data_IF_016508197487
#
_entry.id   IF_016508197487
#
_cell.length_a   1.000
_cell.length_b   1.000
_cell.length_c   1.000
_cell.angle_alpha   90.00
_cell.angle_beta   90.00
_cell.angle_gamma   90.00
#
_symmetry.space_group_name_H-M   'P 1'
#
loop_
_entity.id
_entity.type
_entity.pdbx_description
1 polymer ?
#
# COMPACT_ATOMS: atom_id res chain seq x y z
N UNK A 1 -7.22 -28.34 -4.74
CA UNK A 1 -5.69 -28.04 -3.40
C UNK A 1 -6.10 -26.89 -2.51
N UNK A 2 -6.09 -27.43 -1.14
CA UNK A 2 -6.20 -26.58 -0.30
C UNK A 2 -5.44 -25.60 -0.20
N UNK A 3 -5.22 -24.39 0.39
CA UNK A 3 -4.33 -23.54 0.86
C UNK A 3 -3.77 -23.88 1.96
N UNK A 4 -2.76 -23.76 2.12
CA UNK A 4 -1.39 -23.85 3.42
C UNK A 4 -2.47 -22.56 4.23
N UNK A 5 -2.59 -23.17 5.78
CA UNK A 5 -2.97 -21.92 6.69
C UNK A 5 -2.32 -20.53 6.43
N UNK A 6 -1.28 -21.19 6.58
CA UNK A 6 0.05 -19.46 6.76
C UNK A 6 -0.14 -19.24 5.51
N UNK A 7 -0.54 -19.64 4.10
CA UNK A 7 -1.27 -18.89 2.89
C UNK A 7 -2.07 -17.74 3.43
N UNK A 8 -3.18 -18.48 3.61
CA UNK A 8 -4.52 -18.39 4.03
C UNK A 8 -4.54 -16.88 5.28
N UNK A 9 -3.60 -17.26 6.02
CA UNK A 9 -2.97 -16.20 6.89
C UNK A 9 -2.89 -14.88 6.95
N UNK A 10 -1.41 -15.04 6.16
CA UNK A 10 -0.94 -14.12 4.94
C UNK A 10 -1.29 -13.14 4.64
N UNK A 11 -2.36 -13.24 3.46
CA UNK A 11 -3.12 -12.92 2.55
C UNK A 11 -4.27 -11.98 2.73
N UNK A 12 -4.82 -13.12 3.93
CA UNK A 12 -6.05 -12.14 4.39
C UNK A 12 -5.56 -10.95 5.57
N UNK A 13 -4.22 -11.07 6.02
CA UNK A 13 -3.89 -9.59 6.99
C UNK A 13 -3.09 -8.79 5.59
N UNK A 14 -2.53 -9.34 4.72
CA UNK A 14 -2.38 -8.45 3.96
C UNK A 14 -3.36 -7.84 2.72
N UNK A 15 -4.63 -8.19 2.38
CA UNK A 15 -6.14 -7.39 2.04
C UNK A 15 -6.46 -6.50 2.92
N UNK A 16 -6.18 -6.86 4.50
CA UNK A 16 -6.42 -5.99 5.42
C UNK A 16 -5.84 -4.85 5.14
N UNK A 17 -4.44 -4.87 4.94
CA UNK A 17 -3.35 -3.64 4.84
C UNK A 17 -3.86 -3.16 3.13
N UNK A 18 -4.47 -3.61 1.94
CA UNK A 18 -4.77 -2.74 0.93
C UNK A 18 -6.36 -2.29 1.70
N UNK A 19 -7.86 -2.59 2.42
CA UNK A 19 -8.05 -1.70 2.53
C UNK A 19 -7.72 -0.27 3.42
N UNK A 20 -7.14 -0.80 4.55
CA UNK A 20 -6.75 0.78 5.16
C UNK A 20 -5.97 1.43 4.14
N UNK A 21 -5.05 1.16 2.88
CA UNK A 21 -4.35 1.79 2.57
C UNK A 21 -5.14 2.95 1.34
N UNK A 22 -6.37 1.92 1.04
CA UNK A 22 -7.29 2.41 -0.28
C UNK A 22 -7.94 3.70 0.70
N UNK A 23 -8.48 3.18 1.93
CA UNK A 23 -9.82 3.72 2.69
C UNK A 23 -8.47 5.51 3.65
N UNK A 24 -7.34 4.79 3.25
CA UNK A 24 -6.50 6.75 4.58
C UNK A 24 -5.79 6.80 2.98
N UNK A 25 -5.42 6.26 1.94
CA UNK A 25 -4.87 7.39 0.96
C UNK A 25 -6.26 7.82 -0.39
N UNK A 26 -7.15 7.75 -0.87
CA UNK A 26 -8.39 7.96 -1.74
C UNK A 26 -8.77 9.60 -0.99
N UNK A 27 -8.88 9.85 -0.01
CA UNK A 27 -8.87 11.15 -0.05
C UNK A 27 -7.53 12.76 -0.21
N UNK A 28 -6.83 11.60 0.02
CA UNK A 28 -5.47 12.74 -0.56
C UNK A 28 -5.49 12.14 -2.31
N UNK A 29 -5.12 11.31 -2.43
CA UNK A 29 -5.41 11.28 -3.73
C UNK A 29 -6.00 12.25 -4.47
N UNK A 30 -7.65 11.95 -4.22
CA UNK A 30 -8.77 13.42 -4.92
C UNK A 30 -8.32 14.43 -4.71
N UNK A 31 -7.67 14.73 -3.88
CA UNK A 31 -7.00 16.41 -3.72
C UNK A 31 -5.94 16.17 -4.29
N UNK A 32 -5.27 15.27 -4.76
CA UNK A 32 -3.80 15.58 -5.99
C UNK A 32 -4.71 14.94 -7.33
N UNK A 33 -5.22 14.41 -7.59
CA UNK A 33 -5.87 14.01 -8.78
C UNK A 33 -7.06 15.60 -9.10
N UNK A 34 -7.49 16.17 -8.21
CA UNK A 34 -8.38 17.67 -8.53
C UNK A 34 -7.18 18.82 -9.88
N UNK A 35 -6.01 18.10 -10.14
CA UNK A 35 -5.25 18.84 -11.18
C UNK A 35 -4.87 20.18 -10.78
N UNK A 36 -4.08 19.86 -9.05
CA UNK A 36 -3.20 20.88 -8.40
C UNK A 36 -1.66 20.03 -8.96
N UNK A 37 -1.10 20.35 -10.20
CA UNK A 37 0.46 20.19 -10.25
C UNK A 37 0.93 20.31 -9.01
N UNK A 38 1.12 21.40 -8.14
CA UNK A 38 1.10 21.80 -6.93
C UNK A 38 0.17 22.17 -5.76
N UNK A 39 0.14 21.09 -4.57
CA UNK A 39 -0.85 21.13 -3.78
C UNK A 39 -0.69 22.18 -3.12
N UNK A 40 -1.61 23.27 -2.51
CA UNK A 40 -1.32 24.18 -1.81
C UNK A 40 -1.51 23.57 -0.33
N UNK A 41 0.16 23.17 0.52
CA UNK A 41 -0.10 22.28 1.90
C UNK A 41 -0.71 23.29 2.37
N UNK A 42 -0.75 24.47 2.25
CA UNK A 42 -1.06 25.83 3.71
C UNK A 42 -2.68 25.84 4.08
N UNK A 43 -3.90 24.78 2.91
CA UNK A 43 -5.06 24.57 2.53
C UNK A 43 -5.12 23.75 4.03
N UNK A 44 -5.99 23.68 4.95
CA UNK A 44 -6.10 23.01 5.73
C UNK A 44 -6.58 21.58 5.60
N UNK A 45 -7.27 21.57 4.61
CA UNK A 45 -7.88 20.52 3.94
C UNK A 45 -6.92 19.33 2.95
N UNK A 46 -5.63 20.22 2.75
CA UNK A 46 -4.68 19.10 1.69
C UNK A 46 -3.48 19.14 3.26
N UNK A 47 -3.33 19.72 4.22
CA UNK A 47 -2.52 19.35 5.27
C UNK A 47 -3.28 18.48 5.92
N UNK A 48 -4.74 18.56 6.68
CA UNK A 48 -4.80 17.36 7.21
C UNK A 48 -5.37 15.90 6.67
N UNK A 49 -5.83 15.66 5.00
CA UNK A 49 -5.65 14.60 4.27
C UNK A 49 -4.31 13.98 4.09
N UNK A 50 -2.97 14.66 3.70
CA UNK A 50 -1.82 14.87 3.63
C UNK A 50 -1.35 13.63 4.94
N UNK A 51 -1.56 14.30 6.73
CA UNK A 51 -1.34 13.55 7.97
C UNK A 51 -2.22 12.64 7.75
N UNK A 52 -3.34 12.14 7.42
CA UNK A 52 -4.22 11.16 7.45
C UNK A 52 -3.62 10.40 6.85
N UNK A 53 -3.19 10.59 5.28
CA UNK A 53 -3.19 9.33 4.47
C UNK A 53 -1.49 8.67 4.51
N UNK A 54 -0.89 9.91 5.51
CA UNK A 54 0.58 8.97 5.73
C UNK A 54 0.12 8.17 7.01
N UNK A 55 -0.68 8.56 7.98
CA UNK A 55 -0.99 7.60 8.76
C UNK A 55 -1.63 6.39 8.83
N UNK A 56 -2.20 6.31 7.81
CA UNK A 56 -3.01 5.35 7.37
C UNK A 56 -1.87 3.98 6.74
N UNK A 57 -1.59 4.66 5.75
CA UNK A 57 -0.24 4.32 4.81
C UNK A 57 0.78 3.56 5.55
N UNK A 58 1.54 4.04 6.45
CA UNK A 58 1.97 3.70 7.59
C UNK A 58 1.79 2.40 8.54
N UNK A 59 0.74 2.44 8.58
CA UNK A 59 -0.22 1.06 9.30
C UNK A 59 -0.64 0.17 8.56
N UNK A 60 -0.55 0.32 7.39
CA UNK A 60 -0.82 -0.73 6.23
C UNK A 60 0.18 -0.95 5.80
N UNK A 61 1.92 -0.20 5.56
CA UNK A 61 2.77 -0.87 5.46
C UNK A 61 3.14 -1.56 6.54
N UNK A 62 3.27 -1.39 7.46
CA UNK A 62 3.93 -2.38 8.87
C UNK A 62 2.89 -3.65 8.64
N UNK A 63 1.08 -3.37 8.51
CA UNK A 63 0.53 -4.46 8.21
C UNK A 63 1.19 -5.81 7.26
N UNK A 64 1.55 -4.93 6.17
CA UNK A 64 1.80 -5.47 4.92
C UNK A 64 3.23 -6.69 5.02
N UNK A 65 4.22 -5.67 5.90
CA UNK A 65 5.27 -6.20 6.48
C UNK A 65 4.72 -7.36 7.27
N UNK A 66 3.98 -7.61 8.24
CA UNK A 66 4.00 -8.64 9.25
C UNK A 66 3.58 -9.79 8.53
N UNK A 67 2.40 -9.66 7.45
CA UNK A 67 1.76 -10.45 6.32
C UNK A 67 3.19 -11.22 5.75
N UNK A 68 4.31 -10.59 5.34
CA UNK A 68 5.15 -11.05 4.95
C UNK A 68 6.01 -12.03 5.81
N UNK A 69 6.08 -11.82 6.87
CA UNK A 69 6.62 -12.03 7.79
C UNK A 69 5.92 -13.88 8.58
N UNK A 70 4.93 -13.98 8.19
CA UNK A 70 4.16 -15.05 8.46
C UNK A 70 5.12 -16.76 8.33
N UNK A 71 4.91 -17.30 9.64
CA UNK A 71 5.89 -18.25 9.84
C UNK A 71 5.46 -19.23 8.88
N UNK A 72 6.61 -19.91 7.98
CA UNK A 72 6.43 -21.15 7.15
C UNK A 72 6.02 -20.54 5.33
N UNK A 73 5.77 -19.07 5.24
CA UNK A 73 5.12 -18.28 4.45
C UNK A 73 5.98 -18.96 3.16
N UNK A 74 5.66 -19.14 2.11
CA UNK A 74 6.51 -19.31 0.65
C UNK A 74 6.83 -18.01 0.09
N UNK A 75 8.16 -17.94 -0.04
CA UNK A 75 8.81 -16.63 -0.44
C UNK A 75 8.35 -15.84 -1.55
N UNK A 76 7.60 -16.77 -2.29
CA UNK A 76 6.77 -16.07 -3.66
C UNK A 76 5.27 -15.18 -3.33
N UNK A 77 5.38 -15.86 -2.09
CA UNK A 77 3.95 -15.20 -1.55
C UNK A 77 4.58 -13.44 -0.59
N UNK A 78 5.20 -14.06 -0.08
CA UNK A 78 6.12 -13.30 0.81
C UNK A 78 6.34 -11.57 0.15
N UNK A 79 7.79 -12.55 -0.64
CA UNK A 79 8.31 -11.16 -1.30
C UNK A 79 7.25 -10.31 -2.38
N UNK A 80 6.18 -10.28 -3.07
CA UNK A 80 5.36 -9.18 -3.03
C UNK A 80 4.92 -7.62 -2.15
N UNK A 81 4.66 -8.75 -0.99
CA UNK A 81 4.24 -8.22 0.12
C UNK A 81 5.06 -7.59 0.87
N UNK A 82 6.52 -7.58 0.98
CA UNK A 82 7.61 -7.06 1.30
C UNK A 82 7.86 -5.71 0.81
N UNK A 83 7.68 -6.07 -0.85
CA UNK A 83 7.89 -4.82 -2.35
C UNK A 83 6.92 -3.88 -2.03
N UNK A 84 5.58 -4.34 -1.89
CA UNK A 84 4.48 -3.67 -1.50
C UNK A 84 4.56 -2.75 -0.19
N UNK A 85 5.18 -3.08 0.45
CA UNK A 85 5.51 -2.42 1.90
C UNK A 85 6.24 -1.75 2.20
N UNK A 86 7.66 -1.86 0.91
CA UNK A 86 8.39 -0.46 1.10
C UNK A 86 8.18 0.04 -0.22
N UNK A 87 7.51 0.04 -0.96
CA UNK A 87 6.83 1.18 -2.28
C UNK A 87 5.68 2.13 -1.39
N UNK A 88 4.55 1.67 -0.07
CA UNK A 88 4.08 2.03 0.73
C UNK A 88 5.17 3.42 1.71
N UNK A 89 6.04 2.84 1.85
CA UNK A 89 7.23 4.05 2.72
C UNK A 89 7.49 4.99 1.96
N UNK A 90 7.87 4.40 0.70
CA UNK A 90 8.35 5.58 -0.20
C UNK A 90 7.43 6.25 -1.06
N UNK A 91 5.71 5.91 -0.56
CA UNK A 91 4.56 6.96 -0.81
C UNK A 91 4.86 7.98 0.30
N UNK A 92 5.04 7.64 1.13
CA UNK A 92 4.45 8.09 2.59
C UNK A 92 5.61 9.18 2.70
N UNK A 93 7.11 8.70 1.85
CA UNK A 93 7.94 9.74 2.24
C UNK A 93 7.97 11.06 1.01
N UNK A 94 7.91 10.74 -0.21
CA UNK A 94 7.14 11.33 -1.06
C UNK A 94 6.01 12.89 -0.58
N UNK A 95 4.81 12.21 0.14
CA UNK A 95 4.06 12.65 1.08
C UNK A 95 4.57 13.38 1.92
N UNK A 96 5.58 13.45 2.81
CA UNK A 96 6.16 14.17 3.75
C UNK A 96 6.94 15.38 2.98
N UNK A 97 7.91 15.23 1.87
CA UNK A 97 8.61 15.50 0.87
C UNK A 97 7.70 16.98 0.09
N UNK A 98 6.50 16.42 0.04
CA UNK A 98 5.89 17.37 -1.11
C UNK A 98 6.04 17.16 -2.20
N UNK A 99 6.55 16.17 -2.46
CA UNK A 99 7.24 15.99 -4.17
C UNK A 99 5.96 16.00 -4.99
N UNK A 100 6.89 16.63 -6.36
CA UNK A 100 6.09 16.91 -7.47
C UNK A 100 5.22 15.66 -7.61
N UNK A 101 3.68 15.84 -8.45
CA UNK A 101 2.64 14.89 -8.82
C UNK A 101 3.56 13.95 -9.53
N UNK A 102 4.14 13.83 -10.58
CA UNK A 102 5.26 12.59 -10.91
C UNK A 102 5.19 11.76 -10.68
N UNK A 103 6.38 12.26 -9.51
CA UNK A 103 7.11 11.29 -8.83
C UNK A 103 6.19 10.66 -8.05
N UNK A 104 4.42 11.32 -7.44
CA UNK A 104 3.71 10.52 -6.62
C UNK A 104 3.10 9.71 -7.71
N UNK A 105 2.46 9.75 -9.10
CA UNK A 105 1.99 8.63 -9.77
C UNK A 105 3.20 7.15 -10.20
N UNK A 106 4.04 7.64 -10.54
CA UNK A 106 5.09 6.83 -10.53
C UNK A 106 5.24 5.58 -9.37
N UNK A 107 5.59 6.18 -8.25
CA UNK A 107 5.71 5.82 -6.89
C UNK A 107 3.85 4.83 -6.62
N UNK A 108 2.83 5.27 -6.88
CA UNK A 108 1.32 4.72 -7.19
C UNK A 108 1.15 3.29 -7.95
N UNK A 109 2.14 3.98 -9.19
CA UNK A 109 2.39 2.82 -9.98
C UNK A 109 2.68 1.74 -9.93
N UNK A 110 3.62 2.08 -8.87
CA UNK A 110 4.96 0.77 -8.56
C UNK A 110 4.23 -0.02 -7.48
N UNK A 111 3.42 0.87 -6.80
CA UNK A 111 2.77 0.46 -5.09
C UNK A 111 1.25 -1.03 -6.30
N UNK A 112 0.81 -0.47 -6.91
CA UNK A 112 0.12 -1.16 -7.74
C UNK A 112 0.49 -2.38 -8.72
N UNK A 113 2.02 -2.31 -8.93
CA UNK A 113 2.59 -3.32 -10.04
C UNK A 113 2.81 -4.46 -8.16
N UNK A 114 2.77 -4.23 -6.82
CA UNK A 114 3.41 -5.37 -5.69
C UNK A 114 2.29 -5.75 -5.44
N UNK A 115 1.00 -4.69 -5.74
CA UNK A 115 -0.83 -4.91 -5.46
C UNK A 115 -0.85 -6.41 -6.22
N UNK A 116 -0.45 -6.29 -7.60
CA UNK A 116 -0.90 -7.28 -8.35
C UNK A 116 -0.18 -8.51 -7.89
N UNK A 117 0.86 -8.48 -7.95
CA UNK A 117 2.07 -9.43 -7.96
C UNK A 117 1.66 -10.27 -6.50
N UNK A 118 1.21 -9.36 -5.63
CA UNK A 118 0.93 -10.22 -3.80
C UNK A 118 -0.70 -10.97 -4.30
N UNK A 119 -1.38 -10.00 -5.17
CA UNK A 119 -2.86 -10.98 -5.33
C UNK A 119 -2.63 -12.28 -6.45
N UNK A 120 -1.15 -11.99 -7.79
CA UNK A 120 -1.90 -13.13 -8.36
C UNK A 120 -0.65 -14.42 -7.53
N UNK A 121 0.14 -14.01 -6.60
CA UNK A 121 0.92 -15.05 -5.45
C UNK A 121 -0.30 -15.91 -4.21
N UNK A 122 -1.00 -15.06 -4.22
CA UNK A 122 -2.37 -15.29 -3.27
C UNK A 122 -3.32 -16.18 -3.96
N UNK A 123 -3.56 -16.02 -5.36
CA UNK A 123 -4.62 -16.74 -6.18
C UNK A 123 -3.99 -18.07 -6.28
N UNK A 124 -2.31 -18.09 -6.99
CA UNK A 124 -1.44 -19.10 -6.98
C UNK A 124 -1.40 -20.42 -6.02
N UNK A 125 -1.59 -19.72 -4.34
CA UNK A 125 -1.36 -20.65 -3.92
C UNK A 125 -3.05 -20.79 -3.37
N UNK A 126 -4.28 -20.56 -3.91
CA UNK A 126 -5.38 -21.00 -3.89
C UNK A 126 -6.10 -20.24 -2.81
N UNK A 127 -5.89 -18.84 -2.37
CA UNK A 127 -6.32 -17.70 -1.47
C UNK A 127 -6.41 -16.65 -2.31
N UNK A 128 -6.90 -15.76 -1.41
CA UNK A 128 -7.33 -14.08 -1.24
C UNK A 128 -6.51 -13.24 -1.10
N UNK A 129 -6.13 -11.81 -1.48
CA UNK A 129 -5.55 -10.52 -0.90
C UNK A 129 -6.47 -9.96 -1.72
#
# INVERSE_FOLDING_TARGET
MEAAPESVAACRQFARALDTAAVSYSEFANVLAIGQKNPDYLDPIVSANNSYGRAGLRAAATTALDASRTPGLHPDIAAPMRSWSMGAMKLILLMGLRADVDRFNNAANGLNTHTEAAQIACARAGTQA
#
